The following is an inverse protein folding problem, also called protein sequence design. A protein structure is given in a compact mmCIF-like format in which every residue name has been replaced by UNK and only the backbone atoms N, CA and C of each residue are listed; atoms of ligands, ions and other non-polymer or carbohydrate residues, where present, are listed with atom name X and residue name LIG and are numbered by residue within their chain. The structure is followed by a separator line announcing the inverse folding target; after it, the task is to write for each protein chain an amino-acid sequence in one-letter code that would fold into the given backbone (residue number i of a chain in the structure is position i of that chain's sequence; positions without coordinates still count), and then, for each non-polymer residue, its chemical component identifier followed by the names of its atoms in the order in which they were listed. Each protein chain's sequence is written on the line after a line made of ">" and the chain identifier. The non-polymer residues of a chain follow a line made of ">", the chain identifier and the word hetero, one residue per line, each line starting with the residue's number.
data_IF_794592423462
#
_entry.id   IF_794592423462
#
_cell.length_a   1.000
_cell.length_b   1.000
_cell.length_c   1.000
_cell.angle_alpha   90.00
_cell.angle_beta   90.00
_cell.angle_gamma   90.00
#
_symmetry.space_group_name_H-M   'P 1'
#
loop_
_entity.id
_entity.type
_entity.pdbx_description
1 polymer ?
#
# COMPACT_ATOMS: atom_id res chain seq x y z
N UNK A 1 -10.03 14.70 -7.85
CA UNK A 1 -9.80 13.51 -9.22
C UNK A 1 -11.22 13.62 -9.60
N UNK A 2 -11.62 13.14 -10.90
CA UNK A 2 -13.06 12.76 -11.24
C UNK A 2 -13.07 11.20 -11.46
N UNK A 3 -11.98 10.73 -11.26
CA UNK A 3 -12.01 8.95 -11.50
C UNK A 3 -12.55 8.62 -10.59
N UNK A 4 -13.66 7.66 -10.76
CA UNK A 4 -14.13 6.80 -9.81
C UNK A 4 -13.55 5.07 -9.55
N UNK A 5 -12.66 5.29 -8.77
CA UNK A 5 -12.03 4.03 -8.31
C UNK A 5 -12.82 2.77 -8.52
N UNK A 6 -13.98 2.61 -8.03
CA UNK A 6 -15.15 1.25 -8.41
C UNK A 6 -14.94 1.07 -9.23
N UNK A 7 -15.00 1.77 -10.58
CA UNK A 7 -15.62 1.11 -12.18
C UNK A 7 -14.43 1.77 -12.90
N UNK A 8 -13.82 2.59 -12.87
CA UNK A 8 -12.73 3.24 -13.85
C UNK A 8 -11.80 2.64 -13.71
N UNK A 9 -11.03 2.56 -14.98
CA UNK A 9 -9.65 1.41 -15.01
C UNK A 9 -8.74 2.82 -14.65
N UNK A 10 -7.46 2.55 -14.05
CA UNK A 10 -6.48 2.73 -14.05
C UNK A 10 -5.03 3.09 -15.39
N UNK A 11 -5.53 4.73 -16.24
CA UNK A 11 -4.72 4.92 -17.69
C UNK A 11 -3.29 5.47 -16.75
N UNK A 12 -2.37 4.76 -17.86
CA UNK A 12 -1.11 4.56 -17.28
C UNK A 12 -0.19 5.53 -18.57
N UNK A 13 0.38 6.26 -18.46
CA UNK A 13 1.55 6.80 -19.40
C UNK A 13 2.82 6.88 -19.17
N UNK A 14 4.07 6.58 -20.18
CA UNK A 14 5.11 6.53 -20.03
C UNK A 14 5.49 8.76 -19.94
N UNK A 15 6.45 8.69 -18.90
CA UNK A 15 6.61 9.99 -19.28
C UNK A 15 8.21 9.78 -19.03
N UNK A 16 9.09 10.16 -19.83
CA UNK A 16 10.44 9.99 -19.88
C UNK A 16 10.64 8.47 -19.53
N UNK A 17 11.62 8.22 -18.12
CA UNK A 17 11.63 7.41 -17.54
C UNK A 17 10.93 6.94 -16.22
N UNK A 18 9.57 7.64 -16.28
CA UNK A 18 8.76 7.49 -15.20
C UNK A 18 7.63 6.69 -16.28
N UNK A 19 6.86 5.60 -15.15
CA UNK A 19 5.35 5.63 -15.68
C UNK A 19 4.31 5.68 -14.39
N UNK A 20 3.26 7.19 -14.92
CA UNK A 20 2.76 7.54 -14.11
C UNK A 20 1.05 7.09 -14.26
N UNK A 21 0.11 7.60 -13.98
CA UNK A 21 -1.35 7.50 -14.12
C UNK A 21 -1.68 9.01 -14.06
N UNK A 22 -2.61 8.87 -15.32
CA UNK A 22 -3.60 9.90 -15.66
C UNK A 22 -4.50 10.64 -14.85
N UNK A 23 -3.91 11.41 -13.61
CA UNK A 23 -5.12 12.38 -12.82
C UNK A 23 -6.05 11.16 -11.97
N UNK A 24 -4.93 10.50 -11.47
CA UNK A 24 -5.17 9.58 -10.10
C UNK A 24 -3.90 8.89 -9.91
N UNK A 25 -3.85 8.26 -8.62
CA UNK A 25 -2.64 7.48 -8.11
C UNK A 25 -2.71 6.22 -9.34
N UNK A 26 -1.18 5.66 -9.08
CA UNK A 26 -0.69 4.77 -10.28
C UNK A 26 -0.93 3.10 -9.31
N UNK A 27 -0.84 3.30 -8.09
CA UNK A 27 -1.17 2.01 -7.59
C UNK A 27 0.16 0.93 -8.07
N UNK A 28 1.30 1.62 -8.24
CA UNK A 28 2.70 0.57 -7.99
C UNK A 28 2.92 0.70 -6.97
N UNK A 29 2.89 1.00 -5.79
CA UNK A 29 2.17 0.03 -4.43
C UNK A 29 1.59 -0.51 -4.24
N UNK A 30 1.56 -1.95 -3.47
CA UNK A 30 2.43 -2.74 -4.63
C UNK A 30 2.03 -3.42 -6.08
N UNK A 31 1.42 -2.72 -6.87
CA UNK A 31 1.02 -3.60 -7.89
C UNK A 31 2.31 -3.78 -8.87
N UNK A 32 3.66 -3.33 -8.53
CA UNK A 32 4.72 -3.88 -9.24
C UNK A 32 5.14 -5.21 -9.19
N UNK A 33 5.50 -5.04 -7.08
CA UNK A 33 5.97 -6.40 -6.94
C UNK A 33 4.98 -7.68 -6.70
N UNK A 34 3.55 -7.13 -6.92
CA UNK A 34 2.68 -8.29 -7.40
C UNK A 34 2.80 -8.62 -8.61
N UNK A 35 2.61 -7.81 -9.56
CA UNK A 35 3.06 -8.24 -11.06
C UNK A 35 4.51 -8.76 -11.41
N UNK A 36 5.13 -8.22 -10.81
CA UNK A 36 6.77 -9.16 -10.51
C UNK A 36 6.92 -10.69 -9.76
N UNK A 37 5.55 -10.94 -8.72
CA UNK A 37 5.53 -12.18 -8.62
C UNK A 37 5.01 -13.11 -9.44
N UNK A 38 3.43 -12.55 -10.19
CA UNK A 38 2.98 -12.90 -11.40
C UNK A 38 3.96 -13.43 -12.25
N UNK A 39 4.92 -12.87 -12.67
CA UNK A 39 5.77 -13.19 -14.16
C UNK A 39 6.69 -14.68 -13.41
N UNK A 40 7.55 -14.24 -12.22
CA UNK A 40 7.78 -15.79 -11.54
C UNK A 40 7.20 -16.72 -11.70
N UNK A 41 5.97 -16.67 -11.11
CA UNK A 41 5.05 -17.99 -11.38
C UNK A 41 4.85 -17.91 -12.15
N UNK A 42 4.00 -17.13 -13.62
CA UNK A 42 4.33 -17.95 -15.26
C UNK A 42 5.49 -18.31 -15.87
N UNK A 43 6.39 -17.85 -15.21
CA UNK A 43 8.19 -18.38 -15.90
C UNK A 43 7.89 -19.82 -16.25
N UNK A 44 8.66 -20.46 -17.48
CA UNK A 44 9.40 -21.57 -17.59
C UNK A 44 10.83 -21.92 -17.32
N UNK A 45 11.41 -20.31 -17.35
CA UNK A 45 12.22 -20.54 -17.36
C UNK A 45 13.61 -20.20 -16.35
N UNK A 46 12.77 -19.46 -15.15
CA UNK A 46 13.09 -19.13 -14.10
C UNK A 46 13.62 -20.32 -13.63
N UNK A 47 15.19 -20.72 -12.71
CA UNK A 47 15.17 -22.20 -11.83
C UNK A 47 14.90 -21.45 -10.74
N UNK A 48 14.14 -22.09 -9.63
CA UNK A 48 13.34 -21.72 -8.35
C UNK A 48 13.18 -22.73 -7.47
N UNK A 49 13.29 -23.28 -6.30
CA UNK A 49 12.60 -23.68 -5.49
C UNK A 49 11.20 -24.14 -5.36
N UNK A 50 10.81 -24.78 -4.42
CA UNK A 50 9.03 -24.66 -4.44
C UNK A 50 8.71 -22.93 -3.84
N UNK A 51 7.86 -22.40 -4.29
CA UNK A 51 7.24 -20.95 -4.44
C UNK A 51 5.79 -21.02 -3.74
N UNK A 52 5.37 -20.65 -2.93
CA UNK A 52 4.16 -19.63 -2.32
C UNK A 52 4.07 -18.04 -2.75
N UNK A 53 3.16 -17.77 -3.19
CA UNK A 53 2.86 -16.55 -3.15
C UNK A 53 1.58 -16.01 -2.54
N UNK A 54 1.94 -15.00 -1.48
CA UNK A 54 1.00 -14.69 -0.82
C UNK A 54 0.49 -13.10 -1.12
N UNK A 55 -0.62 -12.75 -1.43
CA UNK A 55 -1.26 -11.48 -1.54
C UNK A 55 -2.27 -11.10 -0.15
N UNK A 56 -2.00 -10.00 0.39
CA UNK A 56 -2.26 -9.37 1.37
C UNK A 56 -4.01 -8.51 0.88
N UNK A 57 -4.81 -8.09 1.50
CA UNK A 57 -6.45 -7.57 1.57
C UNK A 57 -5.88 -6.11 2.22
N UNK A 58 -6.22 -5.12 1.97
CA UNK A 58 -6.07 -3.96 2.66
C UNK A 58 -5.00 -3.45 3.43
N UNK A 59 -4.02 -3.70 3.03
CA UNK A 59 -2.65 -2.84 3.60
C UNK A 59 -2.76 -1.64 4.42
N UNK A 60 -2.92 -0.56 3.50
CA UNK A 60 -3.11 0.68 3.44
C UNK A 60 -4.09 1.52 4.53
N UNK A 61 -5.04 0.16 4.92
CA UNK A 61 -5.97 1.66 5.77
C UNK A 61 -5.96 0.39 7.33
N UNK A 62 -5.22 -0.82 7.03
CA UNK A 62 -5.19 -1.23 8.28
C UNK A 62 -4.47 -2.97 8.61
N UNK A 63 -3.70 -3.27 7.68
CA UNK A 63 -3.29 -4.46 7.25
C UNK A 63 -4.23 -5.86 7.47
N UNK A 64 -5.54 -5.48 7.52
CA UNK A 64 -6.37 -6.11 8.11
C UNK A 64 -6.10 -8.04 7.16
N UNK A 65 -5.49 -7.79 6.06
CA UNK A 65 -4.76 -9.58 5.70
C UNK A 65 -3.81 -9.83 6.24
N UNK A 66 -3.07 -9.09 6.60
CA UNK A 66 -1.73 -9.51 7.33
C UNK A 66 -2.30 -10.14 8.60
N UNK A 67 -3.00 -9.19 9.63
CA UNK A 67 -3.49 -9.81 10.74
C UNK A 67 -4.24 -10.80 10.82
N UNK A 68 -5.24 -10.79 9.72
CA UNK A 68 -6.18 -11.89 9.34
C UNK A 68 -5.45 -13.65 8.57
N UNK A 69 -3.88 -13.32 8.80
CA UNK A 69 -3.68 -14.60 8.54
C UNK A 69 -3.10 -15.82 8.94
N UNK A 70 -3.94 -16.71 8.54
CA UNK A 70 -3.88 -18.22 9.75
C UNK A 70 -2.45 -18.59 9.68
N UNK A 71 -2.12 -19.48 10.84
CA UNK A 71 -0.91 -20.11 11.01
C UNK A 71 -1.39 -21.36 10.15
N UNK A 72 -0.12 -21.71 9.88
CA UNK A 72 0.75 -22.72 8.91
C UNK A 72 -0.48 -23.09 7.41
N UNK A 73 -0.53 -21.64 7.10
CA UNK A 73 -1.40 -21.92 5.86
C UNK A 73 0.11 -22.08 4.60
N UNK A 74 1.10 -21.77 5.26
CA UNK A 74 2.33 -21.26 4.16
C UNK A 74 3.22 -22.29 4.83
N UNK A 75 4.04 -22.84 3.68
CA UNK A 75 5.04 -23.79 4.57
C UNK A 75 6.09 -23.59 4.26
N UNK A 76 6.41 -21.93 3.35
CA UNK A 76 7.55 -21.50 3.38
C UNK A 76 8.55 -21.21 4.28
N UNK A 77 9.59 -21.02 4.55
CA UNK A 77 10.53 -20.98 5.51
C UNK A 77 11.33 -19.42 5.42
N UNK A 78 11.31 -18.60 4.22
CA UNK A 78 11.75 -17.66 3.88
C UNK A 78 10.36 -17.02 2.88
N UNK A 79 10.44 -15.25 3.93
CA UNK A 79 9.33 -14.38 3.24
C UNK A 79 10.36 -13.20 2.17
N UNK A 80 9.91 -13.07 0.97
CA UNK A 80 10.36 -11.67 0.59
C UNK A 80 9.32 -10.95 0.26
N UNK A 81 9.23 -9.85 1.16
CA UNK A 81 8.13 -9.01 1.04
C UNK A 81 8.97 -7.94 -0.02
N UNK A 82 7.51 -7.58 -1.30
CA UNK A 82 7.96 -6.70 -2.46
C UNK A 82 7.81 -5.18 -2.25
N UNK A 83 7.79 -4.95 -0.92
CA UNK A 83 6.20 -3.63 -0.60
C UNK A 83 7.69 -2.22 -0.11
N UNK A 84 8.80 -2.68 -0.30
CA UNK A 84 10.14 -1.76 -0.14
C UNK A 84 10.21 -0.76 -1.71
N UNK A 85 10.24 0.78 -1.11
CA UNK A 85 10.51 1.73 -2.99
C UNK A 85 11.15 1.84 -3.34
N UNK A 86 12.59 1.83 -2.64
CA UNK A 86 14.14 1.78 -2.82
C UNK A 86 14.21 1.12 -3.68
N UNK A 87 14.75 1.24 -4.69
CA UNK A 87 15.53 0.01 -5.55
C UNK A 87 17.47 0.08 -5.01
N UNK A 88 17.82 -1.11 -4.92
CA UNK A 88 19.17 -1.30 -3.83
C UNK A 88 19.12 -1.44 -2.22
N UNK A 89 18.02 -0.87 -2.05
CA UNK A 89 17.72 -1.51 -0.46
C UNK A 89 16.71 -2.18 -0.07
N UNK A 90 17.34 -2.84 1.20
CA UNK A 90 16.96 -3.98 1.51
C UNK A 90 16.48 -3.74 3.41
N UNK A 91 15.32 -3.49 3.07
CA UNK A 91 13.74 -3.39 4.25
C UNK A 91 13.96 -4.57 5.40
N UNK A 92 15.19 -4.17 6.59
CA UNK A 92 15.04 -5.73 7.60
C UNK A 92 14.30 -4.99 9.12
N UNK A 93 12.98 -4.14 8.94
CA UNK A 93 12.56 -4.20 9.77
C UNK A 93 11.79 -2.29 9.78
N UNK A 94 10.31 -2.70 10.17
CA UNK A 94 9.72 -1.28 10.47
C UNK A 94 9.10 -0.73 11.76
N UNK A 95 8.37 0.51 11.40
CA UNK A 95 8.04 0.73 13.18
C UNK A 95 6.31 0.43 12.67
N UNK A 96 5.99 0.16 13.89
CA UNK A 96 4.71 -0.05 14.41
C UNK A 96 3.69 0.96 14.37
N UNK A 97 2.05 1.31 14.23
CA UNK A 97 1.47 2.31 14.65
C UNK A 97 0.71 2.30 15.10
N UNK A 98 -0.29 2.62 15.71
CA UNK A 98 -1.41 3.07 16.81
C UNK A 98 -2.03 4.65 16.13
N UNK A 99 -3.61 4.36 16.14
CA UNK A 99 -4.35 5.61 15.83
C UNK A 99 -4.90 6.06 17.27
N UNK A 100 -4.38 7.32 17.21
CA UNK A 100 -5.05 7.97 18.30
C UNK A 100 -6.24 9.09 18.13
N UNK A 101 -7.70 8.75 18.76
CA UNK A 101 -8.77 9.99 18.43
C UNK A 101 -9.35 10.66 19.57
N UNK A 102 -8.74 11.96 19.85
CA UNK A 102 -9.47 12.42 20.99
C UNK A 102 -10.15 13.60 20.20
N UNK A 103 -10.88 13.63 21.32
CA UNK A 103 -12.37 14.64 21.03
C UNK A 103 -12.25 15.41 22.60
N UNK A 104 -12.38 16.91 22.27
CA UNK A 104 -12.23 17.84 23.14
C UNK A 104 -13.23 18.49 22.98
N UNK A 105 -14.52 18.21 24.31
CA UNK A 105 -15.23 19.93 24.67
C UNK A 105 -14.96 20.51 24.83
N UNK A 106 -14.82 21.82 24.07
CA UNK A 106 -14.71 23.37 24.33
C UNK A 106 -16.09 24.29 24.52
N UNK A 107 -16.15 25.28 25.23
CA UNK A 107 -17.06 26.29 25.46
C UNK A 107 -16.81 27.44 24.56
N UNK A 108 -17.29 27.44 23.25
CA UNK A 108 -17.58 29.08 22.55
C UNK A 108 -18.10 29.85 23.52
N UNK A 109 -17.08 31.19 23.60
CA UNK A 109 -17.70 32.35 24.28
C UNK A 109 -17.66 33.51 22.90
N UNK A 110 -18.93 33.97 22.94
CA UNK A 110 -19.28 35.47 22.41
C UNK A 110 -18.21 36.21 22.66
N UNK A 111 -17.49 37.08 21.60
CA UNK A 111 -16.49 37.97 21.82
C UNK A 111 -17.30 39.15 21.92
N UNK A 112 -17.15 40.44 22.40
CA UNK A 112 -17.79 41.23 23.03
C UNK A 112 -17.20 42.40 21.52
N UNK A 113 -18.10 43.59 21.21
CA UNK A 113 -18.20 43.86 20.16
C UNK A 113 -17.22 45.02 19.84
N UNK A 114 -16.51 45.36 21.00
CA UNK A 114 -15.55 46.43 21.59
C UNK A 114 -14.03 45.82 20.99
N UNK A 115 -14.01 44.29 21.12
CA UNK A 115 -12.15 44.16 20.89
C UNK A 115 -12.24 43.07 19.08
N UNK A 116 -13.02 44.08 17.74
CA UNK A 116 -13.45 43.75 17.03
C UNK A 116 -13.04 45.15 16.30
N UNK A 117 -11.42 44.93 16.15
CA UNK A 117 -11.02 46.16 15.33
C UNK A 117 -10.72 46.15 13.47
#
# INVERSE_FOLDING_TARGET
>A
SRHDFTRDPITTRVDGDWVTAQGTTLGADNGIGVAAILAVLESKELEHGPLEALFTCNEESGMDGAFGLKPAVLKGRLLINTDAEDEGVLCIGCAGGVNVNTKLGYRELSIDSGWIT
#
